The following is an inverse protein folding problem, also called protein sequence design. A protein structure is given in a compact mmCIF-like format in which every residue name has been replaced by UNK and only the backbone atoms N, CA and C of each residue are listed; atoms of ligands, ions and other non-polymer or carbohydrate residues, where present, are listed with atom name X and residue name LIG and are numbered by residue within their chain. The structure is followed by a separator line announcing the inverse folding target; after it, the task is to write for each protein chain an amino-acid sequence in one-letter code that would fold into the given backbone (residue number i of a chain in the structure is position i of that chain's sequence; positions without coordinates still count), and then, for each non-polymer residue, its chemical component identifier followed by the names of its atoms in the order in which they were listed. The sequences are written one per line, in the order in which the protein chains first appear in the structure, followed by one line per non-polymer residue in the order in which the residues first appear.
data_IF_791530608533
#
_entry.id   IF_791530608533
#
_cell.length_a   1.000
_cell.length_b   1.000
_cell.length_c   1.000
_cell.angle_alpha   90.00
_cell.angle_beta   90.00
_cell.angle_gamma   90.00
#
_symmetry.space_group_name_H-M   'P 1'
#
loop_
_entity.id
_entity.type
_entity.pdbx_description
1 polymer ?
#
# COMPACT_ATOMS: atom_id res chain seq x y z
N UNK A 1 -1.25 -4.87 -10.84
CA UNK A 1 -1.15 -6.48 -11.17
C UNK A 1 -1.41 -7.50 -9.97
N UNK A 2 0.29 -7.27 -9.63
CA UNK A 2 0.36 -8.21 -8.24
C UNK A 2 -0.07 -8.18 -7.14
N UNK A 3 -0.78 -6.86 -6.75
CA UNK A 3 -1.41 -7.14 -5.72
C UNK A 3 -3.40 -7.73 -5.92
N UNK A 4 -3.09 -8.24 -7.06
CA UNK A 4 -4.29 -8.52 -7.38
C UNK A 4 -4.01 -10.05 -8.10
N UNK A 5 -2.87 -10.93 -7.63
CA UNK A 5 -2.28 -12.05 -8.61
C UNK A 5 -2.14 -11.87 -9.68
N UNK A 6 -2.63 -10.83 -10.65
CA UNK A 6 -2.20 -11.15 -11.63
C UNK A 6 -3.93 -11.56 -12.46
N UNK A 7 -4.72 -11.48 -12.12
CA UNK A 7 -5.96 -11.97 -12.18
C UNK A 7 -6.91 -10.72 -12.46
N UNK A 8 -6.86 -9.43 -12.29
CA UNK A 8 -7.51 -8.25 -11.92
C UNK A 8 -7.68 -7.79 -13.59
N UNK A 9 -9.11 -8.00 -14.30
CA UNK A 9 -8.85 -7.46 -16.04
C UNK A 9 -8.45 -5.77 -15.51
N UNK A 10 -7.95 -5.55 -17.02
CA UNK A 10 -6.96 -4.32 -16.76
C UNK A 10 -7.99 -2.81 -16.90
N UNK A 11 -9.46 -3.05 -17.38
CA UNK A 11 -10.06 -1.98 -17.13
C UNK A 11 -10.70 -2.34 -15.80
N UNK A 12 -10.78 -3.18 -15.10
CA UNK A 12 -11.11 -3.22 -13.64
C UNK A 12 -9.72 -2.43 -13.04
N UNK A 13 -8.69 -2.63 -13.39
CA UNK A 13 -7.37 -2.08 -12.98
C UNK A 13 -7.53 -0.35 -12.38
N UNK A 14 -7.62 -0.22 -13.91
CA UNK A 14 -7.91 1.41 -14.50
C UNK A 14 -8.76 1.89 -13.35
N UNK A 15 -10.18 1.78 -13.10
CA UNK A 15 -11.03 2.17 -12.09
C UNK A 15 -10.49 2.12 -10.69
N UNK A 16 -9.61 0.90 -10.39
CA UNK A 16 -9.05 0.87 -9.17
C UNK A 16 -8.45 1.61 -8.79
N UNK A 17 -7.05 2.05 -9.92
CA UNK A 17 -6.09 3.69 -9.89
C UNK A 17 -7.00 4.52 -9.48
N UNK A 18 -8.08 5.19 -9.99
CA UNK A 18 -9.01 5.99 -10.00
C UNK A 18 -9.81 6.19 -8.24
N UNK A 19 -10.08 5.14 -7.85
CA UNK A 19 -10.78 5.17 -6.55
C UNK A 19 -9.41 5.29 -5.50
N UNK A 20 -8.27 4.23 -5.69
CA UNK A 20 -7.44 4.56 -5.05
C UNK A 20 -6.43 6.27 -4.39
N UNK A 21 -6.96 6.57 -6.09
CA UNK A 21 -6.34 8.34 -5.72
C UNK A 21 -7.59 9.27 -5.12
N UNK A 22 -8.72 8.85 -5.19
CA UNK A 22 -9.39 9.36 -4.68
C UNK A 22 -9.78 9.45 -3.30
N UNK A 23 -9.04 8.37 -2.51
CA UNK A 23 -9.45 7.72 -1.60
C UNK A 23 -7.96 8.17 -0.45
N UNK A 24 -6.72 8.40 -1.71
CA UNK A 24 -5.76 9.06 -1.06
C UNK A 24 -5.98 10.42 -0.75
N UNK A 25 -6.44 11.15 -1.66
CA UNK A 25 -7.00 12.85 -1.45
C UNK A 25 -7.70 13.05 -0.38
N UNK A 26 -8.80 11.98 0.05
CA UNK A 26 -9.62 12.23 0.80
C UNK A 26 -9.14 12.05 2.36
N UNK A 27 -8.10 10.94 2.42
CA UNK A 27 -7.34 10.72 3.71
C UNK A 27 -6.30 11.99 4.11
N UNK A 28 -5.93 12.32 2.66
CA UNK A 28 -4.72 13.30 3.51
C UNK A 28 -5.74 14.86 3.19
N UNK A 29 -6.99 15.13 3.36
CA UNK A 29 -7.83 16.34 3.19
C UNK A 29 -8.08 15.82 4.78
N UNK A 30 -8.74 15.17 5.20
CA UNK A 30 -8.76 14.50 6.98
C UNK A 30 -7.53 14.53 7.01
N UNK A 31 -6.76 14.42 7.40
CA UNK A 31 -5.50 14.99 8.41
C UNK A 31 -5.18 16.07 8.16
N UNK A 32 -5.01 16.67 6.98
CA UNK A 32 -4.97 18.43 7.13
C UNK A 32 -5.82 18.84 7.91
N UNK A 33 -7.31 18.75 7.66
CA UNK A 33 -8.33 19.25 8.33
C UNK A 33 -8.66 18.71 9.87
N UNK A 34 -8.30 17.42 10.31
CA UNK A 34 -7.68 17.53 11.59
C UNK A 34 -6.93 17.31 12.48
N UNK A 35 -5.68 17.86 12.17
CA UNK A 35 -4.93 17.89 12.37
C UNK A 35 -4.96 18.88 13.54
N UNK A 36 -3.46 18.71 14.61
CA UNK A 36 -3.47 19.48 15.96
C UNK A 36 -2.62 20.48 16.02
N UNK A 37 -2.18 21.36 16.92
CA UNK A 37 -0.91 21.63 17.55
C UNK A 37 0.63 20.97 17.42
N UNK A 38 -0.52 19.38 17.86
CA UNK A 38 1.14 18.02 17.58
C UNK A 38 0.93 17.34 16.82
N UNK A 39 -0.04 18.00 15.92
CA UNK A 39 0.06 16.79 14.68
C UNK A 39 -1.30 16.35 14.25
N UNK A 40 -1.09 15.02 13.29
CA UNK A 40 -1.94 13.84 13.43
C UNK A 40 -0.87 12.99 12.74
N UNK A 41 -2.06 11.41 12.98
CA UNK A 41 -1.60 10.25 12.78
C UNK A 41 -2.61 9.62 11.82
N UNK A 42 -2.04 8.76 10.79
CA UNK A 42 -3.14 8.03 9.87
C UNK A 42 -2.32 6.63 9.80
N UNK A 43 -3.52 5.41 9.99
CA UNK A 43 -3.09 4.33 9.84
C UNK A 43 -3.93 3.71 8.93
N UNK A 44 -3.33 3.45 7.57
CA UNK A 44 -3.54 2.75 6.68
C UNK A 44 -2.59 2.04 6.17
N UNK A 45 -3.63 0.74 5.21
CA UNK A 45 -2.78 0.32 4.15
C UNK A 45 -1.57 0.76 3.77
N UNK A 46 0.00 -0.24 3.40
CA UNK A 46 1.27 0.03 3.00
C UNK A 46 1.12 1.07 1.88
N UNK A 47 0.54 0.79 0.54
CA UNK A 47 0.39 0.91 -0.42
C UNK A 47 -0.40 2.93 -0.34
N UNK A 48 -1.58 3.17 0.27
CA UNK A 48 -1.73 4.34 0.71
C UNK A 48 -0.46 5.12 1.59
N UNK A 49 0.37 4.66 2.29
CA UNK A 49 1.13 5.81 3.09
C UNK A 49 2.85 5.53 2.02
N UNK A 50 2.74 5.47 0.77
CA UNK A 50 3.50 5.42 0.05
C UNK A 50 4.36 6.67 0.03
N UNK A 51 5.44 7.28 -0.03
CA UNK A 51 5.71 8.59 -0.54
C UNK A 51 5.82 9.39 -1.69
N UNK A 52 5.85 8.24 -2.60
CA UNK A 52 5.87 8.21 -4.07
C UNK A 52 4.77 8.75 -4.50
N UNK A 53 3.30 8.04 -4.11
CA UNK A 53 2.35 8.33 -5.25
C UNK A 53 1.06 8.04 -4.02
N UNK A 54 1.44 7.49 -2.33
CA UNK A 54 -0.16 8.03 -1.68
C UNK A 54 -0.35 8.98 -0.71
N UNK A 55 -0.50 9.01 -0.06
CA UNK A 55 -1.14 10.09 0.86
C UNK A 55 -0.32 11.28 0.66
N UNK A 56 0.93 10.81 1.38
CA UNK A 56 1.91 12.41 1.42
C UNK A 56 2.05 12.50 -0.28
N UNK A 57 1.65 12.52 -0.93
CA UNK A 57 2.03 13.20 -2.16
C UNK A 57 0.69 14.32 -2.31
N UNK A 58 0.13 14.03 -1.76
CA UNK A 58 -1.14 14.51 -1.86
C UNK A 58 -0.93 15.67 -0.50
N UNK A 59 -0.57 15.15 0.61
CA UNK A 59 0.13 16.26 2.15
C UNK A 59 1.12 16.96 1.40
N UNK A 60 2.26 16.75 0.29
CA UNK A 60 2.97 18.16 -0.29
C UNK A 60 2.27 19.04 -1.05
N UNK A 61 1.25 18.71 -1.60
CA UNK A 61 0.38 20.21 -2.29
C UNK A 61 -0.17 20.25 -1.32
N UNK A 62 -1.26 19.75 -0.52
CA UNK A 62 -2.08 20.56 0.60
C UNK A 62 -1.61 21.20 2.11
N UNK A 63 -0.48 20.53 2.59
CA UNK A 63 0.61 21.51 3.16
C UNK A 63 1.86 21.54 3.11
N UNK A 64 2.01 22.29 2.52
CA UNK A 64 3.66 22.27 1.87
C UNK A 64 4.82 22.33 2.73
N UNK A 65 4.05 22.95 3.75
CA UNK A 65 5.25 23.06 4.97
C UNK A 65 5.19 22.27 6.01
N UNK A 66 4.27 21.61 6.18
CA UNK A 66 4.12 19.90 7.36
C UNK A 66 5.51 19.24 6.95
N UNK A 67 5.61 18.44 7.83
CA UNK A 67 6.59 17.88 7.79
C UNK A 67 6.30 16.45 7.43
N UNK A 68 6.04 15.60 6.64
CA UNK A 68 5.91 14.32 7.09
C UNK A 68 6.42 13.16 6.94
N UNK A 69 6.64 11.94 8.38
CA UNK A 69 6.73 10.72 8.59
C UNK A 69 6.03 9.42 7.83
N UNK A 70 6.73 8.74 7.38
CA UNK A 70 6.15 6.96 6.72
C UNK A 70 6.93 5.95 7.39
N UNK A 71 5.88 5.37 7.83
CA UNK A 71 6.19 3.76 8.26
C UNK A 71 5.85 2.80 7.81
N UNK A 72 6.27 1.74 7.04
CA UNK A 72 5.77 0.77 6.24
C UNK A 72 6.25 -0.71 7.34
N UNK A 73 5.34 -1.42 7.74
CA UNK A 73 5.34 -2.60 8.29
C UNK A 73 5.51 -3.57 7.64
N UNK A 74 6.40 -4.21 7.18
CA UNK A 74 6.75 -5.62 6.65
C UNK A 74 7.15 -7.32 7.12
N UNK A 75 6.18 -7.86 6.92
CA UNK A 75 6.62 -9.33 7.63
C UNK A 75 7.90 -10.11 6.88
N UNK A 76 8.42 -10.56 7.70
CA UNK A 76 9.84 -11.22 7.82
C UNK A 76 9.73 -12.66 7.33
N UNK A 77 10.46 -13.14 6.36
CA UNK A 77 10.00 -15.05 6.21
C UNK A 77 11.39 -15.41 6.46
N UNK A 78 11.19 -16.78 7.41
CA UNK A 78 12.25 -17.31 7.93
C UNK A 78 13.71 -18.02 6.58
N UNK A 79 14.37 -17.99 7.45
CA UNK A 79 16.14 -17.82 6.70
C UNK A 79 15.81 -16.82 5.77
N UNK A 80 15.39 -15.51 5.95
CA UNK A 80 15.79 -14.18 5.26
C UNK A 80 15.80 -13.26 6.52
N UNK A 81 17.30 -12.85 6.01
CA UNK A 81 17.83 -12.36 7.53
C UNK A 81 18.59 -10.97 6.85
N UNK A 82 18.47 -10.67 5.35
CA UNK A 82 18.83 -9.18 4.95
C UNK A 82 17.93 -8.70 4.68
N UNK A 83 17.82 -7.50 4.95
CA UNK A 83 16.89 -6.08 4.80
C UNK A 83 16.37 -5.93 3.26
N UNK A 84 17.44 -5.77 3.03
CA UNK A 84 17.79 -5.69 0.76
C UNK A 84 16.83 -6.87 0.52
N UNK A 85 16.50 -7.84 0.69
CA UNK A 85 15.77 -8.89 0.27
C UNK A 85 14.35 -8.74 0.34
N UNK A 86 13.90 -7.48 1.03
CA UNK A 86 12.69 -7.52 1.06
C UNK A 86 12.09 -6.30 0.14
N UNK A 87 13.15 -6.17 -1.00
CA UNK A 87 12.32 -4.91 -2.44
C UNK A 87 10.73 -4.73 -2.79
N UNK A 88 10.77 -6.41 -2.95
CA UNK A 88 9.41 -6.57 -3.14
C UNK A 88 7.76 -5.51 -2.31
N UNK A 89 8.58 -6.02 -1.06
CA UNK A 89 7.41 -5.73 0.23
C UNK A 89 7.67 -4.71 0.39
N UNK A 90 9.14 -3.77 0.04
CA UNK A 90 8.99 -2.67 0.24
C UNK A 90 9.00 -1.52 -0.71
N UNK A 91 8.54 -1.87 -1.90
CA UNK A 91 8.37 -1.38 -2.90
C UNK A 91 9.23 -0.92 -3.54
N UNK A 92 10.70 -1.48 -3.99
CA UNK A 92 11.86 -1.41 -4.77
C UNK A 92 13.04 -1.30 -4.35
N UNK A 93 14.10 -1.21 -4.73
CA UNK A 93 15.57 -1.39 -4.19
C UNK A 93 15.67 0.32 -3.70
N UNK A 94 14.64 1.18 -3.85
CA UNK A 94 14.81 2.56 -3.26
C UNK A 94 12.98 2.48 -2.72
N UNK A 95 12.97 2.07 -1.32
CA UNK A 95 11.80 2.42 -0.93
C UNK A 95 11.02 3.58 -0.36
N UNK A 96 10.03 3.77 -0.92
CA UNK A 96 9.01 5.15 -0.93
C UNK A 96 8.40 4.90 0.67
N UNK A 97 9.31 5.08 1.48
CA UNK A 97 9.27 4.81 3.09
C UNK A 97 10.40 5.39 4.07
N UNK A 98 10.18 6.47 4.81
CA UNK A 98 10.84 7.21 6.14
C UNK A 98 11.87 5.94 6.96
N UNK A 99 10.69 5.02 7.28
CA UNK A 99 11.11 3.63 7.94
C UNK A 99 10.06 2.87 7.82
N UNK A 100 11.02 1.60 7.77
CA UNK A 100 10.36 -0.12 7.88
C UNK A 100 10.79 -0.69 8.98
N UNK A 101 9.38 -0.89 9.66
CA UNK A 101 9.53 -1.98 10.62
C UNK A 101 8.90 -3.28 10.25
N UNK A 102 10.24 -4.32 10.66
CA UNK A 102 10.04 -5.88 10.33
C UNK A 102 9.45 -6.32 11.90
N UNK A 103 8.30 -6.98 11.13
CA UNK A 103 7.29 -8.14 12.20
C UNK A 103 7.43 -9.03 11.61
N UNK A 104 7.49 -10.49 12.90
CA UNK A 104 7.28 -11.77 12.66
C UNK A 104 5.93 -11.83 11.52
N UNK A 105 5.75 -12.58 10.86
CA UNK A 105 4.35 -12.95 9.94
C UNK A 105 3.70 -13.91 10.65
N UNK A 106 2.44 -13.42 10.20
CA UNK A 106 1.31 -14.06 10.38
C UNK A 106 1.30 -15.69 10.43
N UNK A 107 1.22 -15.86 9.01
CA UNK A 107 0.99 -17.32 8.41
C UNK A 107 1.96 -17.20 7.33
N UNK A 108 2.52 -18.28 7.00
CA UNK A 108 2.99 -18.86 5.65
C UNK A 108 2.34 -19.50 4.25
N UNK A 109 1.11 -18.83 4.83
CA UNK A 109 -0.03 -19.11 3.29
C UNK A 109 -0.25 -18.09 2.77
N UNK A 110 -0.48 -18.61 1.12
CA UNK A 110 -0.26 -17.48 0.13
C UNK A 110 -1.69 -16.94 0.11
N UNK A 111 -1.77 -15.77 -0.14
CA UNK A 111 -3.27 -15.00 -0.20
C UNK A 111 -3.90 -15.76 -1.47
N UNK A 112 -3.28 -15.63 -2.38
CA UNK A 112 -3.87 -15.68 -3.88
C UNK A 112 -4.20 -17.55 -4.09
N UNK A 113 -3.65 -18.30 -3.31
CA UNK A 113 -4.28 -19.42 -2.99
C UNK A 113 -5.47 -19.11 -2.51
N UNK A 114 -6.23 -18.69 -1.50
CA UNK A 114 -7.57 -18.26 -0.89
C UNK A 114 -8.22 -17.89 -2.23
N UNK A 115 -8.10 -17.30 -3.18
CA UNK A 115 -8.63 -16.48 -4.21
C UNK A 115 -9.09 -17.33 -5.55
N UNK A 116 -7.84 -18.80 -5.61
CA UNK A 116 -7.74 -19.20 -6.77
C UNK A 116 -9.08 -19.11 -7.71
N UNK A 117 -9.84 -20.35 -6.89
CA UNK A 117 -11.16 -21.10 -7.38
C UNK A 117 -11.97 -20.42 -7.97
N UNK A 118 -12.53 -18.97 -6.75
CA UNK A 118 -13.55 -18.41 -7.17
C UNK A 118 -13.33 -17.45 -8.67
N UNK A 119 -12.14 -16.69 -8.72
CA UNK A 119 -11.42 -16.10 -9.35
C UNK A 119 -11.42 -16.66 -10.72
N UNK A 120 -10.95 -18.18 -11.10
CA UNK A 120 -10.88 -18.52 -11.99
C UNK A 120 -12.02 -18.87 -12.97
N UNK A 121 -13.40 -19.12 -12.10
CA UNK A 121 -14.74 -19.28 -11.95
C UNK A 121 -15.60 -18.25 -12.54
N UNK A 122 -14.89 -16.86 -12.52
CA UNK A 122 -15.08 -15.99 -12.82
C UNK A 122 -14.70 -15.04 -14.40
N UNK A 123 -13.74 -15.88 -14.48
CA UNK A 123 -12.47 -15.56 -15.86
C UNK A 123 -13.42 -16.51 -17.03
N UNK A 124 -13.90 -17.65 -16.26
CA UNK A 124 -14.80 -18.68 -17.61
C UNK A 124 -16.03 -18.38 -17.67
N UNK A 125 -16.70 -17.38 -17.02
CA UNK A 125 -18.01 -16.88 -17.03
C UNK A 125 -17.68 -15.51 -17.84
N UNK A 126 -16.82 -14.69 -18.39
CA UNK A 126 -16.97 -13.74 -18.74
C UNK A 126 -16.23 -13.46 -20.06
N UNK A 127 -16.00 -14.54 -20.55
CA UNK A 127 -16.23 -15.02 -22.16
C UNK A 127 -17.33 -15.12 -22.13
#
# INVERSE_FOLDING_TARGET
RDAHCGQAPEAALLRMILIQRARDAGMADQLVSGATADGAVLIAGAGHVRADRGVPAYLRRASPTATVGTVAFVEVERGVTTAESYTRATGGDTPPFNYIWFTPRVDDKDPCETFRRPLERKRSSSQ
#
